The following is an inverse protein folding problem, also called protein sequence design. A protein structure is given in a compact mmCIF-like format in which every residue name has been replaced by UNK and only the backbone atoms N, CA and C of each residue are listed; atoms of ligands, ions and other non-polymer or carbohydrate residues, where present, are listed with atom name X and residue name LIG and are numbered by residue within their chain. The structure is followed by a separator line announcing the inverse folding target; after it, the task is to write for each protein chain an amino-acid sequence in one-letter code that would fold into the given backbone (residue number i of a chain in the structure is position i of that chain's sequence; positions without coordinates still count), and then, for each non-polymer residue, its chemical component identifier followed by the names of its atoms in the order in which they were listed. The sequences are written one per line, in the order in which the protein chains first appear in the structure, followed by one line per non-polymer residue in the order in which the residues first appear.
data_IF_937351192794
#
_entry.id   IF_937351192794
#
_cell.length_a   1.000
_cell.length_b   1.000
_cell.length_c   1.000
_cell.angle_alpha   90.00
_cell.angle_beta   90.00
_cell.angle_gamma   90.00
#
_symmetry.space_group_name_H-M   'P 1'
#
loop_
_entity.id
_entity.type
_entity.pdbx_description
1 polymer ?
#
# COMPACT_ATOMS: atom_id res chain seq x y z
N UNK A 1 6.85 30.08 3.63
CA UNK A 1 7.40 28.98 3.29
C UNK A 1 6.90 28.65 2.00
N UNK A 2 7.47 28.42 1.15
CA UNK A 2 7.21 27.99 -0.50
C UNK A 2 7.05 26.47 0.06
N UNK A 3 6.10 25.75 -0.94
CA UNK A 3 5.96 24.53 -0.67
C UNK A 3 6.88 23.60 -1.09
N UNK A 4 7.82 24.27 -1.53
CA UNK A 4 9.32 23.34 -2.40
C UNK A 4 9.90 23.18 -0.60
N UNK A 5 9.94 24.36 -0.01
CA UNK A 5 10.74 24.18 0.96
C UNK A 5 9.93 23.24 2.63
N UNK A 6 8.58 23.31 2.21
CA UNK A 6 8.24 21.92 3.31
C UNK A 6 8.47 20.95 2.88
N UNK A 7 8.43 20.55 1.22
CA UNK A 7 8.51 19.29 1.03
C UNK A 7 9.94 18.58 0.99
N UNK A 8 10.55 19.73 1.10
CA UNK A 8 11.93 18.94 1.44
C UNK A 8 12.51 19.32 2.70
N UNK A 9 11.32 18.95 3.69
CA UNK A 9 11.56 18.75 5.12
C UNK A 9 11.54 17.67 5.40
N UNK A 10 12.70 16.57 5.68
CA UNK A 10 12.65 15.43 5.89
C UNK A 10 11.66 14.41 6.44
N UNK A 11 11.07 15.29 7.70
CA UNK A 11 10.12 14.40 8.69
C UNK A 11 8.76 14.77 7.85
N UNK A 12 8.36 15.50 7.03
CA UNK A 12 7.22 15.46 5.82
C UNK A 12 7.40 14.93 4.83
N UNK A 13 8.69 14.60 4.11
CA UNK A 13 8.87 13.61 3.29
C UNK A 13 8.33 11.75 3.92
N UNK A 14 8.76 12.06 5.13
CA UNK A 14 8.64 10.58 5.82
C UNK A 14 6.87 10.69 5.87
N UNK A 15 6.27 11.10 6.70
CA UNK A 15 5.52 11.16 6.96
C UNK A 15 4.37 11.03 5.64
N UNK A 16 4.46 11.61 4.59
CA UNK A 16 3.97 11.60 3.03
C UNK A 16 3.99 10.14 2.73
N UNK A 17 5.65 9.99 2.63
CA UNK A 17 5.74 8.46 1.98
C UNK A 17 4.96 6.95 2.81
N UNK A 18 4.95 7.57 3.89
CA UNK A 18 4.15 6.06 5.01
C UNK A 18 2.87 6.50 4.28
N UNK A 19 1.97 7.29 4.41
CA UNK A 19 1.05 7.64 3.55
C UNK A 19 0.69 7.31 2.27
N UNK A 20 1.23 7.53 1.30
CA UNK A 20 1.23 6.90 0.20
C UNK A 20 1.31 5.32 -0.37
N UNK A 21 2.35 4.84 0.93
CA UNK A 21 3.06 3.37 0.35
C UNK A 21 1.36 2.86 1.44
N UNK A 22 1.12 3.15 2.43
CA UNK A 22 -0.10 2.35 3.19
C UNK A 22 -1.14 2.97 1.85
N UNK A 23 -1.60 3.83 0.90
CA UNK A 23 -3.20 3.87 0.72
C UNK A 23 -2.70 3.07 -0.77
N UNK A 24 -1.47 2.60 -1.00
CA UNK A 24 -1.34 2.20 -2.39
C UNK A 24 -2.08 0.32 -2.36
N UNK A 25 -1.91 0.40 -0.68
CA UNK A 25 -2.63 -0.93 -0.60
C UNK A 25 -3.99 -1.00 -0.44
N UNK A 26 -4.81 -0.06 -0.27
CA UNK A 26 -6.31 -0.20 0.12
C UNK A 26 -7.18 -0.80 -0.96
N UNK A 27 -6.69 -0.74 -2.40
CA UNK A 27 -7.08 -1.85 -3.50
C UNK A 27 -7.39 -3.04 -3.36
N UNK A 28 -5.92 -3.65 -2.73
CA UNK A 28 -6.22 -4.94 -2.27
C UNK A 28 -6.51 -5.07 -1.56
N UNK A 29 -6.65 -4.76 -0.18
CA UNK A 29 -7.63 -4.69 0.92
C UNK A 29 -9.11 -4.81 0.36
N UNK A 30 -9.57 -3.91 -0.53
CA UNK A 30 -10.73 -4.16 -1.16
C UNK A 30 -11.33 -5.22 -2.02
N UNK A 31 -9.95 -6.06 -2.94
CA UNK A 31 -10.01 -7.11 -3.22
C UNK A 31 -10.56 -8.47 -2.65
N UNK A 32 -9.96 -8.53 -1.27
CA UNK A 32 -10.42 -9.21 -0.42
C UNK A 32 -12.03 -10.01 -0.10
N UNK A 33 -13.04 -8.70 -0.80
CA UNK A 33 -14.49 -8.84 -0.26
C UNK A 33 -14.91 -9.58 -1.59
N UNK A 34 -14.14 -9.61 -2.92
CA UNK A 34 -14.21 -10.45 -3.87
C UNK A 34 -14.07 -11.61 -3.91
N UNK A 35 -12.82 -12.63 -3.46
CA UNK A 35 -12.40 -14.17 -2.83
C UNK A 35 -13.77 -14.05 -1.53
N UNK A 36 -14.71 -13.37 -1.15
CA UNK A 36 -15.50 -13.63 -0.24
C UNK A 36 -16.75 -14.28 -1.26
N UNK A 37 -16.62 -14.10 -2.45
CA UNK A 37 -18.15 -14.14 -2.62
C UNK A 37 -18.15 -15.32 -4.10
N UNK A 38 -17.43 -16.81 -3.93
CA UNK A 38 -17.01 -17.68 -4.41
C UNK A 38 -16.28 -17.29 -5.85
N UNK A 39 -15.91 -16.15 -6.21
CA UNK A 39 -15.94 -16.11 -7.63
C UNK A 39 -13.90 -16.03 -7.40
N UNK A 40 -13.44 -16.53 -7.20
CA UNK A 40 -11.71 -16.86 -6.54
C UNK A 40 -11.34 -16.19 -7.44
N UNK A 41 -11.19 -16.58 -8.88
CA UNK A 41 -10.48 -16.54 -9.67
C UNK A 41 -10.44 -15.28 -10.76
N UNK A 42 -12.17 -14.45 -10.11
CA UNK A 42 -11.73 -12.98 -10.57
C UNK A 42 -11.65 -11.96 -9.34
N UNK A 43 -11.10 -12.58 -8.06
CA UNK A 43 -10.94 -11.85 -7.04
C UNK A 43 -9.05 -11.44 -7.33
N UNK A 44 -8.67 -12.75 -7.81
CA UNK A 44 -6.95 -13.18 -7.81
C UNK A 44 -6.81 -12.19 -9.40
N UNK A 45 -7.62 -12.13 -9.89
CA UNK A 45 -7.27 -11.16 -10.81
C UNK A 45 -7.86 -9.67 -10.85
N UNK A 46 -8.71 -8.90 -9.93
CA UNK A 46 -9.01 -8.09 -9.15
C UNK A 46 -7.80 -7.32 -8.94
N UNK A 47 -7.64 -8.57 -7.73
CA UNK A 47 -6.34 -8.13 -6.67
C UNK A 47 -4.92 -8.08 -7.55
N UNK A 48 -4.52 -8.72 -8.32
CA UNK A 48 -3.49 -8.87 -9.00
C UNK A 48 -3.20 -7.43 -9.78
N UNK A 49 -4.39 -6.71 -10.42
CA UNK A 49 -4.86 -5.66 -11.43
C UNK A 49 -5.04 -4.68 -10.14
N UNK A 50 -4.87 -4.54 -8.81
CA UNK A 50 -5.04 -3.43 -8.29
C UNK A 50 -3.93 -3.03 -7.49
N UNK A 51 -2.95 -4.35 -6.92
CA UNK A 51 -1.62 -4.28 -7.10
C UNK A 51 -0.86 -3.61 -7.82
N UNK A 52 -0.71 -3.89 -9.34
CA UNK A 52 -0.16 -3.50 -10.55
C UNK A 52 -0.42 -2.15 -10.43
N UNK A 53 -1.70 -1.76 -10.57
CA UNK A 53 -2.21 -0.21 -10.67
C UNK A 53 -1.95 0.60 -9.87
N UNK A 54 -1.80 0.00 -8.00
CA UNK A 54 -1.29 0.85 -7.34
C UNK A 54 0.20 0.69 -6.86
N UNK A 55 1.57 0.03 -8.13
CA UNK A 55 2.62 0.13 -7.82
C UNK A 55 2.76 1.39 -8.74
N UNK A 56 2.36 1.56 -9.88
CA UNK A 56 2.28 2.26 -11.16
C UNK A 56 1.87 4.02 -10.75
N UNK A 57 1.09 3.87 -9.84
CA UNK A 57 0.35 5.47 -9.30
C UNK A 57 1.45 5.65 -8.11
N UNK A 58 2.25 4.50 -7.44
CA UNK A 58 3.14 4.91 -6.38
C UNK A 58 4.75 5.09 -7.33
N UNK A 59 4.61 4.76 -8.41
CA UNK A 59 5.97 4.91 -9.63
C UNK A 59 5.76 6.34 -9.77
N UNK A 60 4.65 6.59 -10.28
CA UNK A 60 3.99 7.90 -10.80
C UNK A 60 4.49 9.13 -9.53
N UNK A 61 3.61 9.08 -8.53
CA UNK A 61 4.42 9.40 -7.81
C UNK A 61 5.49 10.32 -6.71
N UNK A 62 6.50 8.94 -6.90
CA UNK A 62 7.94 9.16 -6.94
C UNK A 62 8.55 9.97 -7.74
N UNK A 63 8.19 9.43 -9.27
CA UNK A 63 8.84 10.22 -10.35
C UNK A 63 8.59 11.50 -9.88
N UNK A 64 6.90 12.40 -9.49
CA UNK A 64 6.71 13.61 -9.33
C UNK A 64 7.80 14.15 -8.28
N UNK A 65 7.62 13.81 -7.10
CA UNK A 65 8.42 14.09 -6.04
C UNK A 65 9.85 14.27 -6.75
N UNK A 66 10.49 13.46 -6.78
CA UNK A 66 12.19 13.23 -7.20
C UNK A 66 12.03 14.49 -8.51
N UNK A 67 11.15 15.39 -9.14
CA UNK A 67 11.46 16.25 -9.51
C UNK A 67 11.07 17.44 -9.45
N UNK A 68 10.33 17.64 -7.92
CA UNK A 68 9.60 18.85 -6.88
C UNK A 68 10.97 18.71 -6.16
N UNK A 69 11.33 17.67 -5.09
CA UNK A 69 12.06 18.04 -3.58
C UNK A 69 13.19 16.72 -3.72
N UNK A 70 13.86 16.66 -4.96
CA UNK A 70 15.25 16.19 -5.28
C UNK A 70 16.18 15.30 -3.38
N UNK A 71 15.89 16.93 -3.30
CA UNK A 71 16.94 16.62 -1.87
C UNK A 71 16.58 15.66 -0.77
N UNK A 72 15.24 15.77 -0.91
CA UNK A 72 14.17 14.56 0.19
C UNK A 72 13.83 13.63 -0.66
N UNK A 73 13.84 12.96 -1.42
CA UNK A 73 13.50 11.86 -2.36
C UNK A 73 14.26 10.52 -1.85
N UNK A 74 15.00 10.09 -1.31
CA UNK A 74 15.51 9.58 -0.10
C UNK A 74 14.89 9.27 0.66
N UNK A 75 14.60 10.36 1.10
CA UNK A 75 13.50 9.72 2.49
C UNK A 75 12.16 9.46 2.40
N UNK A 76 11.57 10.17 1.27
CA UNK A 76 9.79 9.79 0.54
C UNK A 76 10.07 8.30 -0.11
N UNK A 77 10.96 7.97 -0.41
CA UNK A 77 11.29 6.36 -1.65
C UNK A 77 11.52 5.77 -0.24
N UNK A 78 12.26 5.63 0.79
CA UNK A 78 12.21 4.59 1.57
C UNK A 78 11.26 4.67 2.39
N UNK A 79 10.52 5.76 2.24
CA UNK A 79 9.12 5.69 4.04
C UNK A 79 8.37 5.49 2.94
N UNK A 80 7.86 5.43 1.59
CA UNK A 80 7.16 4.86 0.85
C UNK A 80 7.33 3.50 0.44
N UNK A 81 8.13 2.60 0.44
CA UNK A 81 8.35 1.57 0.79
C UNK A 81 8.28 0.84 1.80
N UNK A 82 8.56 1.44 3.10
CA UNK A 82 8.38 1.24 4.62
C UNK A 82 6.86 0.76 4.80
N UNK A 83 6.18 1.96 4.23
CA UNK A 83 4.48 2.33 4.69
C UNK A 83 4.12 0.80 4.25
N UNK A 84 4.53 0.62 2.68
CA UNK A 84 4.00 -0.22 2.10
C UNK A 84 4.55 -1.63 2.32
N UNK A 85 5.24 -1.88 3.06
CA UNK A 85 5.88 -3.03 3.43
C UNK A 85 4.82 -3.14 5.02
N UNK A 86 4.92 -2.10 5.74
CA UNK A 86 4.05 -2.12 6.83
C UNK A 86 2.40 -3.00 6.47
N UNK A 87 2.26 -1.92 5.76
CA UNK A 87 0.73 -2.22 5.74
C UNK A 87 0.58 -3.98 4.46
N UNK A 88 1.15 -3.90 3.65
CA UNK A 88 1.23 -5.78 3.68
C UNK A 88 1.54 -6.54 4.63
N UNK A 89 2.06 -6.34 5.54
CA UNK A 89 2.33 -7.24 6.86
C UNK A 89 1.29 -7.39 7.72
N UNK A 90 0.63 -5.98 8.06
CA UNK A 90 -0.18 -6.42 8.52
C UNK A 90 -1.74 -6.57 7.71
N UNK A 91 -2.09 -6.67 6.64
CA UNK A 91 -3.13 -7.53 5.80
C UNK A 91 -2.93 -8.93 5.71
N UNK A 92 -1.32 -9.82 5.87
CA UNK A 92 -1.21 -10.56 5.93
C UNK A 92 -1.36 -11.38 7.11
N UNK A 93 -1.28 -10.83 8.30
CA UNK A 93 -1.01 -11.08 9.65
C UNK A 93 -2.77 -11.23 9.64
N UNK A 94 -3.90 -9.88 9.02
CA UNK A 94 -5.36 -10.11 9.31
C UNK A 94 -5.75 -10.89 8.47
N UNK A 95 -5.56 -11.36 6.99
CA UNK A 95 -5.69 -12.68 6.59
C UNK A 95 -5.51 -14.16 7.09
N UNK A 96 -4.04 -14.44 7.44
CA UNK A 96 -3.88 -15.68 8.27
C UNK A 96 -4.96 -15.69 9.72
N UNK A 97 -4.90 -14.59 10.56
CA UNK A 97 -5.68 -15.46 11.58
C UNK A 97 -7.17 -15.25 10.97
N UNK A 98 -7.53 -14.67 9.94
CA UNK A 98 -8.88 -15.19 9.34
C UNK A 98 -8.97 -16.38 9.19
N UNK A 99 -8.02 -17.07 8.03
CA UNK A 99 -8.25 -18.14 8.10
C UNK A 99 -8.32 -19.50 8.54
N UNK A 100 -7.43 -19.34 9.66
CA UNK A 100 -7.30 -19.83 11.67
C UNK A 100 -9.02 -19.95 12.23
N UNK A 101 -9.68 -19.15 11.92
CA UNK A 101 -11.18 -18.50 12.77
C UNK A 101 -11.38 -19.59 11.81
N UNK A 102 -11.81 -19.73 10.58
CA UNK A 102 -12.66 -20.32 9.81
C UNK A 102 -12.60 -22.00 10.00
N UNK A 103 -11.13 -21.79 9.84
CA UNK A 103 -10.65 -23.52 10.02
C UNK A 103 -11.56 -24.01 11.52
N UNK A 104 -11.57 -23.26 12.38
CA UNK A 104 -12.14 -23.90 13.84
C UNK A 104 -14.11 -23.94 13.27
N UNK A 105 -14.35 -23.64 12.67
CA UNK A 105 -16.04 -22.99 12.89
C UNK A 105 -16.46 -24.51 11.57
N UNK A 106 -15.35 -25.32 11.52
CA UNK A 106 -16.10 -26.21 10.17
C UNK A 106 -15.84 -27.99 10.81
N UNK A 107 -15.53 -28.04 12.27
CA UNK A 107 -15.82 -28.71 13.01
C UNK A 107 -16.57 -28.68 13.97
N UNK A 108 -17.63 -28.04 13.72
CA UNK A 108 -18.74 -27.91 14.42
C UNK A 108 -19.91 -28.75 13.90
#
# INVERSE_FOLDING_TARGET
MELRELLSTPWVAVVLGISVGIVILAPVVWSFRFLRSGKADIGIGVGTGAVFGGLLVGALVMFGYSRVAPDAFVYFGVSVIVGFVLALGVTAVFAVRWLFRDSTRSEE
#
